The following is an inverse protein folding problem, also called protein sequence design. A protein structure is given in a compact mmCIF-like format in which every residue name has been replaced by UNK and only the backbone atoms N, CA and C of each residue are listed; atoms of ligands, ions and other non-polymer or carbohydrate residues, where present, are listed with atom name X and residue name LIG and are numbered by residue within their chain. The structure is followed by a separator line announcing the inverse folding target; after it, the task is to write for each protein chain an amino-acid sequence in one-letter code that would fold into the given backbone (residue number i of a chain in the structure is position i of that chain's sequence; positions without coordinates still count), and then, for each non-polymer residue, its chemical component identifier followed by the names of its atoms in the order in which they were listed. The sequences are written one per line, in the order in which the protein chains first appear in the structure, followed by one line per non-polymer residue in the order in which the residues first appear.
data_IF_787338374303
#
_entry.id   IF_787338374303
#
_cell.length_a   1.000
_cell.length_b   1.000
_cell.length_c   1.000
_cell.angle_alpha   90.00
_cell.angle_beta   90.00
_cell.angle_gamma   90.00
#
_symmetry.space_group_name_H-M   'P 1'
#
loop_
_entity.id
_entity.type
_entity.pdbx_description
1 polymer ?
#
# COMPACT_ATOMS: atom_id res chain seq x y z
N UNK A 1 0.74 -5.21 15.58
CA UNK A 1 0.46 -5.29 13.66
C UNK A 1 1.60 -4.60 12.58
N UNK A 2 1.42 -5.51 11.47
CA UNK A 2 2.50 -4.62 10.34
C UNK A 2 1.36 -4.45 9.59
N UNK A 3 1.49 -3.22 8.96
CA UNK A 3 0.60 -2.71 8.37
C UNK A 3 1.64 -2.57 6.85
N UNK A 4 1.10 -2.79 5.62
CA UNK A 4 2.33 -2.40 4.34
C UNK A 4 1.29 -2.42 3.33
N UNK A 5 1.36 -1.10 2.84
CA UNK A 5 1.04 -0.93 1.01
C UNK A 5 2.00 -1.66 -0.14
N UNK A 6 1.73 -2.27 -0.74
CA UNK A 6 1.84 -3.15 -2.08
C UNK A 6 1.29 -2.46 -2.88
N UNK A 7 1.99 -1.19 -3.96
CA UNK A 7 1.80 -0.54 -5.33
C UNK A 7 2.17 -1.07 -6.47
N UNK A 8 1.14 -1.00 -7.07
CA UNK A 8 1.03 -1.49 -8.59
C UNK A 8 0.94 -0.38 -9.16
N UNK A 9 1.51 -0.70 -10.76
CA UNK A 9 1.21 0.06 -11.42
C UNK A 9 0.69 -1.08 -13.04
N UNK A 10 -0.11 -0.36 -13.44
CA UNK A 10 -0.58 -1.11 -14.52
C UNK A 10 0.66 -1.52 -16.05
N UNK A 11 1.76 -0.63 -16.21
CA UNK A 11 2.12 -0.44 -17.26
C UNK A 11 3.62 -1.55 -16.89
N UNK A 12 3.76 -2.05 -15.72
CA UNK A 12 4.70 -2.90 -15.20
C UNK A 12 4.43 -4.07 -14.36
N UNK A 13 3.26 -5.09 -14.83
CA UNK A 13 3.01 -6.25 -13.93
C UNK A 13 3.76 -6.99 -13.30
N UNK A 14 5.28 -6.99 -12.93
CA UNK A 14 6.74 -8.20 -12.71
C UNK A 14 7.08 -6.96 -11.48
N UNK A 15 6.73 -5.64 -11.81
CA UNK A 15 7.15 -5.37 -10.28
C UNK A 15 5.89 -4.27 -9.39
N UNK A 16 6.44 -4.49 -8.07
CA UNK A 16 5.59 -3.57 -7.13
C UNK A 16 6.18 -2.62 -6.03
N UNK A 17 5.67 -1.94 -5.21
CA UNK A 17 6.88 -1.11 -4.37
C UNK A 17 6.10 -1.47 -3.14
N UNK A 18 7.12 -2.01 -2.04
CA UNK A 18 6.60 -2.22 -0.47
C UNK A 18 6.67 -0.56 -0.11
N UNK A 19 5.68 -0.41 1.27
CA UNK A 19 5.57 0.68 1.95
C UNK A 19 5.20 0.42 3.17
N UNK A 20 6.16 -0.28 4.43
CA UNK A 20 5.89 0.18 5.89
C UNK A 20 5.22 1.27 6.11
N UNK A 21 3.61 1.39 6.58
CA UNK A 21 2.92 2.02 7.72
C UNK A 21 3.42 2.50 8.30
N UNK A 22 3.40 3.35 9.33
CA UNK A 22 3.92 3.86 10.98
C UNK A 22 2.42 4.28 11.62
N UNK A 23 2.53 3.49 12.64
CA UNK A 23 1.85 3.64 13.20
C UNK A 23 1.71 5.22 14.22
N UNK A 24 0.91 6.14 13.70
CA UNK A 24 1.19 7.51 14.11
C UNK A 24 -0.33 7.64 15.44
N UNK A 25 -1.31 6.67 15.45
CA UNK A 25 -2.19 7.28 16.23
C UNK A 25 -2.24 5.28 17.13
N UNK A 26 -3.28 5.05 17.87
CA UNK A 26 -4.07 3.75 17.99
C UNK A 26 -4.79 3.14 16.79
N UNK A 27 -4.09 2.13 16.22
CA UNK A 27 -5.26 2.50 14.86
C UNK A 27 -5.49 2.48 13.78
N UNK A 28 -4.33 4.34 13.56
CA UNK A 28 -4.39 4.74 12.68
C UNK A 28 -2.72 4.63 11.93
N UNK A 29 -2.45 4.21 10.44
CA UNK A 29 -1.19 3.91 10.53
C UNK A 29 -1.46 4.69 9.23
N UNK A 30 0.24 4.78 8.99
CA UNK A 30 0.55 6.51 8.29
C UNK A 30 1.51 5.71 6.78
N UNK A 31 1.75 5.60 5.65
CA UNK A 31 2.71 5.82 4.98
C UNK A 31 3.18 6.86 3.99
N UNK A 32 4.28 7.12 4.02
CA UNK A 32 4.60 8.40 2.30
C UNK A 32 4.75 7.73 1.01
N UNK A 33 4.44 7.71 0.06
CA UNK A 33 4.61 7.47 -1.29
C UNK A 33 5.05 8.53 -2.20
N UNK A 34 6.05 8.72 -3.23
CA UNK A 34 5.83 9.66 -4.23
C UNK A 34 5.31 9.19 -5.36
N UNK A 35 4.87 9.11 -6.04
CA UNK A 35 3.89 8.67 -7.26
C UNK A 35 5.25 9.03 -8.21
N UNK A 36 5.62 8.43 -9.17
CA UNK A 36 6.59 9.08 -10.27
C UNK A 36 5.75 9.60 -12.00
N UNK A 37 4.39 8.56 -11.89
CA UNK A 37 4.02 8.81 -13.39
C UNK A 37 2.69 9.75 -12.73
N UNK A 38 1.77 9.91 -13.64
CA UNK A 38 0.50 9.93 -13.66
C UNK A 38 -0.91 9.01 -14.39
N UNK A 39 -0.46 8.36 -13.15
CA UNK A 39 -1.30 6.57 -13.94
C UNK A 39 -2.38 6.46 -13.11
N UNK A 40 -2.78 4.84 -13.32
CA UNK A 40 -3.99 5.01 -12.58
C UNK A 40 -3.01 3.47 -11.68
N UNK A 41 -2.80 3.60 -10.21
CA UNK A 41 -2.21 2.77 -9.74
C UNK A 41 -3.12 1.68 -8.58
N UNK A 42 -2.72 0.21 -8.44
CA UNK A 42 -3.47 -0.56 -7.29
C UNK A 42 -2.54 -0.77 -6.44
N UNK A 43 -3.26 -0.26 -5.03
CA UNK A 43 -2.59 -0.56 -4.27
C UNK A 43 -3.27 -1.13 -2.80
N UNK A 44 -2.63 -2.20 -2.70
CA UNK A 44 -3.60 -3.21 -1.81
C UNK A 44 -2.68 -3.41 -0.40
N UNK A 45 -3.29 -3.02 0.50
CA UNK A 45 -3.38 -2.61 2.35
C UNK A 45 -3.13 -3.95 3.17
N UNK A 46 -2.05 -4.53 3.33
CA UNK A 46 -1.25 -5.77 3.66
C UNK A 46 -1.40 -5.14 5.64
N UNK A 47 -2.49 -5.98 6.26
CA UNK A 47 -2.31 -5.74 7.62
C UNK A 47 -2.22 -7.22 8.15
N UNK A 48 -1.42 -7.66 8.43
CA UNK A 48 -0.67 -9.03 9.35
C UNK A 48 0.17 -8.94 11.13
N UNK A 49 -0.36 -9.73 11.59
CA UNK A 49 -0.18 -9.81 13.23
C UNK A 49 0.82 -11.03 13.26
N UNK A 50 1.65 -10.96 14.91
CA UNK A 50 2.44 -12.56 15.10
C UNK A 50 1.61 -13.79 15.40
N UNK A 51 0.13 -13.73 15.50
CA UNK A 51 -0.13 -15.15 15.69
C UNK A 51 -1.07 -15.20 13.82
N UNK A 52 -2.20 -14.78 14.19
CA UNK A 52 -2.76 -15.52 12.61
C UNK A 52 -3.45 -14.71 11.50
N UNK A 53 -3.67 -13.30 12.06
CA UNK A 53 -4.13 -12.44 11.27
C UNK A 53 -3.12 -12.29 10.13
N UNK A 54 -4.40 -11.86 8.88
CA UNK A 54 -3.68 -11.83 7.82
C UNK A 54 -4.19 -11.64 6.59
N UNK A 55 -4.58 -10.37 6.42
CA UNK A 55 -5.97 -9.52 5.73
C UNK A 55 -5.19 -8.75 4.50
N UNK A 56 -5.73 -8.55 3.31
CA UNK A 56 -5.54 -7.71 2.37
C UNK A 56 -6.97 -6.88 2.23
N UNK A 57 -6.61 -5.38 1.74
CA UNK A 57 -7.87 -4.48 1.23
C UNK A 57 -7.47 -3.75 -0.39
N UNK A 58 -8.12 -3.70 -1.40
CA UNK A 58 -7.42 -3.39 -2.56
C UNK A 58 -8.17 -1.96 -2.91
N UNK A 59 -7.53 -1.28 -3.12
CA UNK A 59 -7.93 0.16 -3.72
C UNK A 59 -7.49 0.24 -4.62
N UNK A 60 -7.78 1.19 -5.68
CA UNK A 60 -7.65 1.94 -7.44
C UNK A 60 -7.46 3.30 -7.04
N UNK A 61 -6.36 4.28 -7.29
CA UNK A 61 -6.27 4.91 -7.05
C UNK A 61 -5.39 6.16 -8.77
N UNK A 62 -6.32 6.62 -9.06
CA UNK A 62 -6.07 7.95 -10.43
C UNK A 62 -5.00 9.04 -9.73
N UNK A 63 -3.86 8.85 -10.04
CA UNK A 63 -3.11 9.69 -9.90
C UNK A 63 -2.95 10.77 -10.82
N UNK A 64 -2.66 12.27 -10.65
CA UNK A 64 -2.94 13.34 -11.37
C UNK A 64 -1.62 14.34 -10.99
N UNK A 65 -0.58 14.51 -11.69
CA UNK A 65 0.11 15.52 -11.28
C UNK A 65 0.42 16.73 -11.77
#
# INVERSE_FOLDING_TARGET
MNVRYEIWYEDNSDEHDWVDAKEEKAGEYTALYTFEEAEQYTIIIHVEDEEDLHEHEEHIVDVKL
#
